data_IF_793494384241
#
_entry.id   IF_793494384241
#
_cell.length_a   1.000
_cell.length_b   1.000
_cell.length_c   1.000
_cell.angle_alpha   90.00
_cell.angle_beta   90.00
_cell.angle_gamma   90.00
#
_symmetry.space_group_name_H-M   'P 1'
#
loop_
_entity.id
_entity.type
_entity.pdbx_description
1 polymer ?
#
# COMPACT_ATOMS: atom_id res chain seq x y z
N UNK A 1 2.23 12.46 -30.76
CA UNK A 1 2.60 10.97 -30.87
C UNK A 1 2.59 9.69 -30.32
N UNK A 2 2.76 9.89 -29.24
CA UNK A 2 2.77 8.56 -27.63
C UNK A 2 1.46 8.70 -27.14
N UNK A 3 0.59 9.69 -27.19
CA UNK A 3 -0.86 9.90 -26.58
C UNK A 3 -1.61 9.36 -27.43
N UNK A 4 -1.70 8.90 -28.66
CA UNK A 4 -2.24 8.42 -29.39
C UNK A 4 -2.20 6.61 -29.35
N UNK A 5 -1.01 6.12 -28.88
CA UNK A 5 -0.55 5.30 -28.93
C UNK A 5 -1.09 4.06 -27.49
N UNK A 6 -1.64 5.39 -26.21
CA UNK A 6 -2.42 4.38 -25.10
C UNK A 6 -3.62 4.47 -25.08
N UNK A 7 -4.06 5.29 -26.16
CA UNK A 7 -5.55 5.18 -26.43
C UNK A 7 -6.60 3.81 -26.30
N UNK A 8 -5.59 2.57 -26.71
CA UNK A 8 -6.21 1.13 -26.87
C UNK A 8 -5.82 0.65 -25.78
N UNK A 9 -6.34 -0.64 -25.01
CA UNK A 9 -6.20 -1.32 -23.88
C UNK A 9 -5.16 -2.30 -24.58
N UNK A 10 -3.55 -2.05 -24.13
CA UNK A 10 -2.73 -3.39 -24.64
C UNK A 10 -2.46 -4.36 -23.46
N UNK A 11 -4.16 -4.73 -23.00
CA UNK A 11 -4.12 -5.23 -22.13
C UNK A 11 -4.49 -7.01 -22.40
N UNK A 12 -3.79 -8.04 -21.84
CA UNK A 12 -3.97 -9.00 -22.06
C UNK A 12 -5.01 -10.11 -21.41
N UNK A 13 -6.07 -10.42 -21.93
CA UNK A 13 -7.40 -11.38 -20.86
C UNK A 13 -6.54 -12.62 -20.54
N UNK A 14 -7.84 -13.38 -19.82
CA UNK A 14 -7.54 -14.15 -18.65
C UNK A 14 -7.79 -15.43 -20.77
N UNK A 15 -6.33 -16.25 -20.68
CA UNK A 15 -6.25 -17.49 -21.02
C UNK A 15 -5.30 -17.06 -22.84
N UNK A 16 -4.91 -15.56 -23.13
CA UNK A 16 -3.88 -15.43 -23.98
C UNK A 16 -2.45 -15.42 -23.48
N UNK A 17 -2.08 -16.09 -24.98
CA UNK A 17 0.04 -15.98 -24.63
C UNK A 17 0.08 -14.72 -25.49
N UNK A 18 -0.52 -14.06 -26.19
CA UNK A 18 0.00 -12.71 -26.76
C UNK A 18 -1.67 -12.05 -27.36
N UNK A 19 -1.51 -10.99 -27.72
CA UNK A 19 -3.15 -10.07 -27.95
C UNK A 19 -4.05 -10.88 -28.62
N UNK A 20 -4.90 -11.57 -28.37
CA UNK A 20 -6.19 -12.08 -29.40
C UNK A 20 -5.49 -13.63 -29.79
N UNK A 21 -4.63 -14.38 -28.87
CA UNK A 21 -3.77 -15.40 -29.34
C UNK A 21 -4.19 -16.28 -28.10
N UNK A 22 -5.02 -17.10 -27.94
CA UNK A 22 -5.23 -18.05 -27.07
C UNK A 22 -4.23 -19.31 -26.86
N UNK A 23 -3.35 -19.03 -26.29
CA UNK A 23 -2.87 -20.32 -25.74
C UNK A 23 -2.88 -21.48 -25.18
N UNK A 24 -2.29 -22.62 -25.79
CA UNK A 24 -2.11 -23.80 -24.92
C UNK A 24 -2.06 -23.96 -23.89
N UNK A 25 -2.07 -24.10 -22.37
CA UNK A 25 -1.73 -23.98 -20.95
C UNK A 25 -1.20 -25.13 -20.57
N UNK A 26 -1.07 -26.12 -21.49
CA UNK A 26 -0.28 -27.17 -21.56
C UNK A 26 1.29 -26.66 -22.07
N UNK A 27 1.42 -25.97 -22.80
CA UNK A 27 2.79 -25.27 -23.31
C UNK A 27 3.20 -24.32 -23.08
N UNK A 28 2.60 -23.19 -22.69
CA UNK A 28 2.58 -21.64 -23.10
C UNK A 28 1.87 -20.93 -21.83
N UNK A 29 3.69 -19.73 -21.42
CA UNK A 29 2.86 -19.34 -19.91
C UNK A 29 1.37 -18.36 -20.44
N UNK A 30 0.45 -18.44 -20.12
CA UNK A 30 -0.76 -18.10 -20.28
C UNK A 30 -0.89 -16.71 -19.11
N UNK A 31 -1.63 -15.64 -19.51
CA UNK A 31 -2.13 -14.83 -18.59
C UNK A 31 -3.25 -15.37 -18.03
N UNK A 32 -2.95 -15.50 -16.35
CA UNK A 32 -4.18 -16.02 -15.54
C UNK A 32 -5.20 -15.07 -14.90
N UNK A 33 -5.33 -13.75 -15.09
CA UNK A 33 -5.80 -12.85 -15.37
C UNK A 33 -6.17 -12.09 -15.93
N UNK A 34 -7.50 -11.31 -16.20
CA UNK A 34 -7.61 -10.03 -17.28
C UNK A 34 -6.53 -9.06 -16.23
N UNK A 35 -5.86 -8.40 -17.50
CA UNK A 35 -4.63 -7.34 -16.92
C UNK A 35 -5.80 -5.64 -17.50
N UNK A 36 -5.30 -4.64 -16.58
CA UNK A 36 -6.09 -3.37 -17.02
C UNK A 36 -5.12 -2.63 -16.26
N UNK A 37 -5.02 -1.37 -16.88
CA UNK A 37 -4.12 -0.10 -16.51
C UNK A 37 -4.45 -0.25 -15.15
N UNK A 38 -5.89 -0.28 -14.63
CA UNK A 38 -6.78 0.58 -13.30
C UNK A 38 -6.29 -0.71 -12.53
N UNK A 39 -5.98 -2.03 -12.88
CA UNK A 39 -5.83 -3.15 -11.59
C UNK A 39 -4.88 -2.61 -11.78
N UNK A 40 -3.45 -3.24 -12.20
CA UNK A 40 -2.29 -2.83 -12.21
C UNK A 40 -2.04 -1.81 -11.38
N UNK A 41 -2.46 -0.59 -11.51
CA UNK A 41 -2.05 0.66 -10.65
C UNK A 41 -2.84 0.01 -9.11
N UNK A 42 -3.89 -0.40 -8.96
CA UNK A 42 -4.12 -1.06 -7.42
C UNK A 42 -3.16 -1.95 -7.20
N UNK A 43 -2.51 -3.27 -7.99
CA UNK A 43 -2.18 -3.92 -7.36
C UNK A 43 -0.64 -3.47 -6.66
N UNK A 44 -0.21 -2.03 -7.90
CA UNK A 44 1.09 -1.11 -7.31
C UNK A 44 1.26 -0.90 -6.34
N UNK A 45 -0.65 0.01 -6.08
CA UNK A 45 -0.87 0.88 -4.89
C UNK A 45 0.11 0.84 -3.09
N UNK A 46 -0.31 -0.21 -2.89
CA UNK A 46 0.59 -0.91 -1.49
C UNK A 46 2.09 -0.69 -1.22
N UNK A 47 2.70 -0.72 -2.43
CA UNK A 47 4.22 -0.44 -2.51
C UNK A 47 4.32 0.87 -2.46
N UNK A 48 3.38 2.06 -2.27
CA UNK A 48 3.62 3.31 -2.44
C UNK A 48 2.79 3.95 -0.86
N UNK A 49 2.41 2.70 -0.26
CA UNK A 49 2.03 2.98 1.08
C UNK A 49 2.98 3.08 2.51
N UNK A 50 2.88 3.13 3.55
CA UNK A 50 3.68 3.31 4.67
C UNK A 50 3.79 5.11 5.03
N UNK A 51 3.34 6.38 4.33
CA UNK A 51 4.12 7.06 4.42
C UNK A 51 4.48 7.47 5.89
N UNK A 52 2.75 6.69 6.48
CA UNK A 52 3.10 6.72 8.09
C UNK A 52 4.20 6.45 9.18
N UNK A 53 4.69 5.39 8.58
CA UNK A 53 5.60 5.03 9.45
C UNK A 53 6.32 5.38 9.89
N UNK A 54 6.85 6.72 9.38
CA UNK A 54 7.50 7.98 9.99
C UNK A 54 7.05 8.83 11.09
N UNK A 55 5.91 9.09 11.27
CA UNK A 55 5.08 9.62 12.56
C UNK A 55 4.79 8.94 13.44
N UNK A 56 4.82 7.09 13.65
CA UNK A 56 4.43 6.48 14.51
C UNK A 56 5.77 6.49 15.66
N UNK A 57 6.91 6.88 15.48
CA UNK A 57 8.19 7.12 16.48
C UNK A 57 8.42 9.11 16.93
N UNK A 58 7.18 10.06 16.36
CA UNK A 58 7.70 11.23 16.78
C UNK A 58 7.53 11.11 18.07
N UNK A 59 7.17 10.97 18.59
CA UNK A 59 7.78 10.84 20.61
C UNK A 59 9.01 10.70 20.93
N UNK A 60 9.60 10.11 19.93
CA UNK A 60 10.99 9.19 20.21
C UNK A 60 11.91 10.29 19.12
N UNK A 61 11.57 11.34 18.67
CA UNK A 61 12.46 12.15 18.11
C UNK A 61 12.60 13.50 18.26
N UNK A 62 14.14 14.30 18.54
CA UNK A 62 14.75 15.04 19.09
C UNK A 62 14.00 16.30 18.34
N UNK A 63 12.90 16.56 17.37
CA UNK A 63 12.63 17.14 16.61
C UNK A 63 11.29 17.15 15.86
N UNK A 64 10.09 16.76 16.36
CA UNK A 64 9.17 16.33 15.54
C UNK A 64 9.09 16.94 14.26
N UNK A 65 8.70 18.24 14.55
CA UNK A 65 7.93 19.10 13.49
C UNK A 65 9.14 19.11 12.33
N UNK A 66 10.20 19.33 12.70
CA UNK A 66 11.13 19.21 11.39
C UNK A 66 11.34 17.90 10.53
N UNK A 67 11.72 17.09 11.36
CA UNK A 67 12.10 15.75 11.41
C UNK A 67 11.16 14.88 10.34
N UNK A 68 9.95 14.97 10.86
CA UNK A 68 8.75 14.51 10.14
C UNK A 68 8.71 14.77 8.74
N UNK A 69 8.32 15.99 8.14
CA UNK A 69 8.00 16.22 7.19
C UNK A 69 9.37 16.05 6.19
N UNK A 70 10.93 16.05 6.59
CA UNK A 70 11.60 16.59 5.67
C UNK A 70 12.19 14.93 5.63
N UNK A 71 11.81 13.78 6.23
CA UNK A 71 12.09 12.39 6.59
C UNK A 71 11.20 12.10 5.90
N UNK A 72 9.85 11.81 5.46
CA UNK A 72 8.66 11.35 5.07
C UNK A 72 9.19 12.22 3.46
N UNK A 73 9.01 13.22 2.61
CA UNK A 73 9.72 13.86 1.49
C UNK A 73 10.60 13.04 0.95
N UNK A 74 11.82 13.17 1.86
CA UNK A 74 13.20 11.88 0.91
C UNK A 74 13.17 10.86 0.90
N UNK A 75 12.14 10.41 2.18
CA UNK A 75 11.78 8.63 1.45
C UNK A 75 10.60 8.40 0.24
N UNK A 76 9.94 9.66 0.01
CA UNK A 76 9.07 9.54 -1.00
C UNK A 76 9.63 9.63 -2.74
N UNK A 77 10.60 10.46 -2.02
CA UNK A 77 11.60 10.93 -3.61
C UNK A 77 12.61 9.56 -3.76
N UNK A 78 13.11 9.01 -2.74
CA UNK A 78 14.17 8.65 -2.31
C UNK A 78 13.75 6.72 -3.55
N UNK A 79 12.00 6.64 -3.07
CA UNK A 79 11.11 5.33 -3.45
C UNK A 79 10.80 5.24 -4.84
N UNK A 80 10.46 6.66 -4.79
CA UNK A 80 10.29 6.79 -6.39
C UNK A 80 11.14 6.86 -7.78
N UNK A 81 12.50 7.35 -7.25
CA UNK A 81 13.60 7.41 -8.11
C UNK A 81 14.42 5.87 -8.04
N UNK A 82 14.33 5.08 -7.30
CA UNK A 82 14.51 3.49 -7.44
C UNK A 82 13.16 2.60 -8.13
N UNK A 83 11.79 2.63 -8.00
CA UNK A 83 10.70 2.72 -8.81
C UNK A 83 10.79 3.32 -10.29
N UNK A 84 11.17 4.06 -10.61
CA UNK A 84 11.41 5.17 -11.73
C UNK A 84 12.60 4.58 -12.53
N UNK A 85 13.92 3.61 -12.15
CA UNK A 85 15.40 3.57 -12.83
C UNK A 85 14.60 2.21 -13.01
N UNK A 86 14.35 1.09 -12.50
CA UNK A 86 13.67 -0.33 -13.19
C UNK A 86 13.38 0.08 -14.76
N UNK A 87 14.11 0.39 -15.82
CA UNK A 87 13.64 -0.06 -17.29
C UNK A 87 13.92 -1.33 -17.91
N UNK A 88 13.12 -2.07 -18.40
CA UNK A 88 13.32 -2.87 -19.38
C UNK A 88 12.44 -3.78 -19.36
N UNK A 89 12.39 -4.34 -20.70
CA UNK A 89 11.23 -5.66 -20.97
C UNK A 89 11.85 -7.07 -20.38
N UNK A 90 10.82 -6.41 -18.50
CA UNK A 90 10.95 -7.88 -17.86
C UNK A 90 10.14 -8.47 -18.31
N UNK A 91 10.09 -9.79 -18.04
CA UNK A 91 9.29 -10.79 -18.34
C UNK A 91 8.20 -11.37 -17.25
N UNK A 92 7.27 -11.28 -17.91
CA UNK A 92 5.45 -10.82 -16.99
C UNK A 92 4.74 -12.27 -16.59
N UNK A 93 6.06 -13.44 -16.01
CA UNK A 93 5.96 -14.24 -16.16
C UNK A 93 5.95 -14.51 -14.43
N UNK A 94 4.40 -14.17 -13.73
CA UNK A 94 4.27 -14.48 -12.29
C UNK A 94 5.29 -15.35 -10.98
N UNK A 95 5.45 -16.76 -11.53
CA UNK A 95 5.47 -18.13 -11.39
C UNK A 95 6.66 -18.32 -11.61
N UNK A 96 7.30 -17.79 -12.79
CA UNK A 96 8.68 -18.02 -13.42
C UNK A 96 8.58 -19.15 -13.88
N UNK A 97 7.48 -19.89 -14.70
CA UNK A 97 7.29 -20.96 -15.77
C UNK A 97 8.23 -21.10 -16.56
N UNK A 98 8.38 -20.08 -17.36
CA UNK A 98 9.55 -19.82 -18.30
C UNK A 98 10.95 -20.03 -17.83
N UNK A 99 11.63 -19.64 -16.76
CA UNK A 99 12.64 -19.96 -16.25
C UNK A 99 12.73 -21.12 -15.00
N UNK A 100 12.26 -22.16 -15.08
CA UNK A 100 12.40 -23.13 -14.30
C UNK A 100 11.85 -23.12 -12.59
N UNK A 101 10.64 -22.22 -12.57
CA UNK A 101 9.76 -21.77 -11.73
C UNK A 101 11.16 -20.72 -10.63
N UNK A 102 11.78 -20.22 -11.18
CA UNK A 102 12.89 -19.45 -10.48
C UNK A 102 12.29 -17.98 -10.36
N UNK A 103 12.39 -17.18 -9.28
CA UNK A 103 12.08 -15.79 -9.29
C UNK A 103 12.72 -15.07 -10.73
N UNK A 104 12.10 -14.31 -11.83
CA UNK A 104 12.77 -13.38 -12.74
C UNK A 104 13.83 -12.99 -12.19
N UNK A 105 13.26 -11.74 -11.16
CA UNK A 105 13.77 -10.40 -10.66
C UNK A 105 15.32 -11.06 -9.88
N UNK A 106 15.30 -12.47 -9.05
CA UNK A 106 16.65 -12.73 -8.83
C UNK A 106 17.36 -13.67 -9.98
N UNK A 107 17.21 -13.82 -10.96
CA UNK A 107 18.03 -14.28 -11.91
C UNK A 107 18.63 -13.17 -12.47
N UNK A 108 18.30 -11.50 -12.66
CA UNK A 108 18.78 -10.60 -13.21
C UNK A 108 19.89 -10.02 -11.60
N UNK A 109 19.79 -11.11 -10.49
CA UNK A 109 20.33 -10.20 -9.84
C UNK A 109 22.15 -10.52 -9.87
N UNK A 110 22.75 -9.42 -9.58
CA UNK A 110 24.44 -9.80 -9.41
C UNK A 110 24.55 -9.67 -7.69
N UNK A 111 25.18 -10.28 -7.31
CA UNK A 111 26.75 -11.33 -7.64
C UNK A 111 25.40 -12.68 -7.71
N UNK A 112 24.62 -12.87 -7.11
CA UNK A 112 24.20 -14.24 -7.17
C UNK A 112 22.71 -14.11 -6.77
N UNK A 113 21.44 -14.71 -7.37
CA UNK A 113 20.08 -14.74 -7.10
C UNK A 113 19.25 -15.05 -5.56
N UNK A 114 20.50 -15.35 -4.68
CA UNK A 114 20.29 -15.98 -3.38
C UNK A 114 20.16 -14.73 -2.72
N UNK A 115 20.78 -13.30 -2.91
CA UNK A 115 20.73 -12.05 -2.64
C UNK A 115 19.04 -11.50 -2.59
N UNK A 116 18.94 -11.49 -3.88
CA UNK A 116 17.11 -11.09 -3.48
C UNK A 116 16.32 -12.34 -3.11
N UNK A 117 16.36 -13.45 -2.90
CA UNK A 117 15.65 -14.38 -2.65
C UNK A 117 15.82 -14.06 -0.67
N UNK A 118 17.03 -14.45 -0.31
CA UNK A 118 17.10 -13.82 1.22
C UNK A 118 17.09 -12.58 1.53
N UNK A 119 17.35 -11.66 0.99
CA UNK A 119 16.59 -9.96 0.87
C UNK A 119 15.09 -10.00 1.02
N UNK A 120 14.08 -10.62 0.37
CA UNK A 120 13.30 -10.47 0.23
C UNK A 120 12.26 -11.24 1.18
N UNK A 121 13.06 -11.98 1.68
CA UNK A 121 12.41 -13.00 2.78
C UNK A 121 12.42 -11.97 4.20
N UNK A 122 13.38 -11.61 4.32
CA UNK A 122 14.12 -11.14 5.51
C UNK A 122 13.08 -9.35 5.62
N UNK A 123 13.09 -9.23 4.25
CA UNK A 123 12.29 -7.86 3.95
C UNK A 123 10.93 -8.21 4.57
N UNK A 124 10.13 -9.06 4.09
CA UNK A 124 8.93 -9.62 4.03
C UNK A 124 8.58 -10.08 5.23
N UNK A 125 9.45 -10.74 6.36
CA UNK A 125 9.55 -10.79 7.55
C UNK A 125 9.69 -9.49 8.56
N UNK A 126 10.44 -8.52 8.48
CA UNK A 126 10.43 -7.29 8.76
C UNK A 126 9.60 -6.20 8.65
N UNK A 127 8.94 -6.27 7.43
CA UNK A 127 7.48 -5.57 7.45
C UNK A 127 6.36 -5.92 8.30
N UNK A 128 6.01 -7.50 8.23
CA UNK A 128 5.54 -8.37 8.74
C UNK A 128 5.16 -8.02 10.47
N UNK A 129 6.67 -8.41 10.93
CA UNK A 129 6.78 -7.87 11.79
C UNK A 129 6.79 -6.32 12.50
N UNK A 130 6.64 -5.90 11.97
CA UNK A 130 6.52 -4.36 12.23
C UNK A 130 5.19 -3.91 12.14
N UNK A 131 4.22 -4.21 11.33
CA UNK A 131 2.99 -3.99 11.62
C UNK A 131 2.71 -5.01 12.41
N UNK A 132 2.79 -6.12 12.58
CA UNK A 132 2.45 -6.45 13.99
C UNK A 132 2.47 -6.34 15.16
N UNK A 133 3.06 -5.42 15.35
CA UNK A 133 3.89 -4.64 16.40
C UNK A 133 3.24 -3.32 16.36
N UNK A 134 2.96 -3.31 15.68
CA UNK A 134 2.30 -1.60 15.31
C UNK A 134 0.85 -1.37 15.47
N UNK A 135 -0.04 -1.87 14.99
CA UNK A 135 -0.99 -2.09 14.85
C UNK A 135 -2.39 -2.56 15.96
N UNK A 136 -1.83 -3.55 17.36
CA UNK A 136 -2.31 -3.36 18.51
C UNK A 136 -1.89 -2.16 19.16
N UNK A 137 -1.13 -1.45 18.86
CA UNK A 137 -0.57 -0.07 19.95
C UNK A 137 -1.25 0.98 19.16
N UNK A 138 -1.55 1.09 18.14
CA UNK A 138 -2.25 2.09 17.46
C UNK A 138 -3.76 2.02 18.37
N UNK A 139 -4.54 0.64 17.85
CA UNK A 139 -5.58 0.14 18.26
C UNK A 139 -5.86 0.40 19.82
N UNK A 140 -4.86 -0.21 20.23
CA UNK A 140 -5.45 0.41 22.15
C UNK A 140 -4.92 2.05 22.27
N UNK A 141 -4.36 2.73 21.33
CA UNK A 141 -4.28 4.45 21.50
C UNK A 141 -5.84 4.69 21.80
N UNK A 142 -6.36 4.38 20.14
CA UNK A 142 -7.60 4.59 20.15
C UNK A 142 -8.43 3.96 21.24
N UNK A 143 -8.61 2.97 21.64
CA UNK A 143 -9.42 2.69 22.98
C UNK A 143 -8.93 3.24 24.19
N UNK A 144 -8.02 3.56 24.43
CA UNK A 144 -7.59 4.81 25.41
C UNK A 144 -8.13 6.06 25.19
N UNK A 145 -8.69 6.57 24.07
CA UNK A 145 -9.31 7.97 23.87
C UNK A 145 -10.70 7.68 24.16
N UNK A 146 -10.98 6.79 24.56
CA UNK A 146 -12.87 6.12 24.83
C UNK A 146 -13.85 6.83 24.14
N UNK A 147 -13.09 7.12 22.91
CA UNK A 147 -13.96 7.69 21.77
C UNK A 147 -15.48 6.83 21.24
N UNK A 148 -14.84 5.22 21.72
CA UNK A 148 -15.71 4.22 21.07
C UNK A 148 -16.30 3.08 22.27
N UNK A 149 -17.09 3.19 22.87
CA UNK A 149 -17.25 2.47 23.83
C UNK A 149 -17.44 0.62 23.68
N UNK A 150 -17.38 0.12 22.55
CA UNK A 150 -16.95 -1.15 21.96
C UNK A 150 -15.47 -1.84 22.41
N UNK A 151 -14.60 -0.71 21.80
CA UNK A 151 -13.38 -0.61 22.20
C UNK A 151 -12.63 -0.90 23.42
N UNK A 152 -13.64 -0.57 24.15
CA UNK A 152 -12.90 -0.24 25.70
C UNK A 152 -12.14 -1.58 26.05
N UNK A 153 -12.32 -2.75 25.78
CA UNK A 153 -11.94 -3.62 26.64
C UNK A 153 -10.27 -4.13 26.04
N UNK A 154 -9.95 -3.39 24.68
CA UNK A 154 -8.70 -3.47 23.56
C UNK A 154 -8.01 -2.47 24.43
N UNK A 155 -8.20 -1.51 25.38
CA UNK A 155 -7.55 -0.30 26.21
C UNK A 155 -6.59 -1.19 26.97
N UNK A 156 -7.16 -2.00 27.61
CA UNK A 156 -5.85 -2.87 28.64
C UNK A 156 -4.96 -2.96 28.19
N UNK A 157 -3.66 -3.17 29.03
CA UNK A 157 -2.48 -3.39 28.57
C UNK A 157 -1.96 -4.60 30.31
N UNK A 158 -1.20 -5.46 29.57
CA UNK A 158 -0.39 -6.49 30.36
C UNK A 158 1.26 -5.96 30.17
N UNK A 159 2.09 -5.42 31.50
CA UNK A 159 3.40 -5.33 31.21
C UNK A 159 3.69 -4.36 30.12
N UNK A 160 2.82 -3.57 29.96
CA UNK A 160 3.29 -2.57 28.54
C UNK A 160 2.67 -2.88 27.21
N UNK A 161 2.19 -4.26 27.48
CA UNK A 161 1.62 -4.94 26.11
C UNK A 161 0.32 -4.74 25.50
N UNK A 162 -0.26 -4.48 24.35
CA UNK A 162 -1.98 -4.63 24.72
C UNK A 162 -1.86 -5.86 24.06
N UNK A 163 -2.18 -6.59 24.91
CA UNK A 163 -2.47 -7.89 24.59
C UNK A 163 -3.90 -8.55 23.79
N UNK A 164 -4.82 -7.69 24.78
CA UNK A 164 -6.35 -7.80 23.76
C UNK A 164 -6.08 -7.87 22.54
N UNK A 165 -5.60 -6.30 22.20
CA UNK A 165 -5.90 -5.58 21.06
C UNK A 165 -4.30 -6.65 19.51
N UNK A 166 -3.54 -7.12 20.63
CA UNK A 166 -2.88 -7.98 19.80
C UNK A 166 -3.39 -9.79 19.32
N UNK A 167 -3.99 -9.88 20.43
CA UNK A 167 -4.90 -11.55 19.53
C UNK A 167 -6.02 -10.43 18.49
N UNK A 168 -6.70 -9.27 19.03
CA UNK A 168 -7.86 -8.98 17.65
C UNK A 168 -6.63 -9.06 16.87
N UNK A 169 -6.07 -8.09 16.37
CA UNK A 169 -5.06 -7.95 14.80
C UNK A 169 -4.69 -9.27 14.59
N UNK A 170 -4.44 -10.56 15.15
CA UNK A 170 -3.55 -11.37 14.75
C UNK A 170 -4.45 -12.29 13.97
N UNK A 171 -5.93 -12.24 14.86
CA UNK A 171 -7.44 -12.76 14.50
C UNK A 171 -7.91 -12.51 13.01
N UNK A 172 -7.47 -11.15 12.97
CA UNK A 172 -7.89 -10.29 11.34
C UNK A 172 -6.74 -10.95 10.38
N UNK A 173 -5.47 -10.81 10.74
CA UNK A 173 -4.72 -11.25 9.93
C UNK A 173 -4.74 -13.32 9.57
N UNK A 174 -5.27 -13.91 10.09
CA UNK A 174 -5.47 -15.03 10.23
C UNK A 174 -6.79 -14.88 9.47
N UNK A 175 -7.96 -14.29 9.00
CA UNK A 175 -8.69 -14.27 8.45
C UNK A 175 -8.34 -14.38 6.88
N UNK A 176 -7.65 -12.97 6.81
CA UNK A 176 -6.47 -12.37 5.44
C UNK A 176 -5.60 -13.84 5.13
N UNK A 177 -4.87 -14.44 6.11
CA UNK A 177 -4.18 -15.52 5.50
C UNK A 177 -5.35 -16.70 4.63
N UNK A 178 -6.14 -17.18 5.07
CA UNK A 178 -6.71 -18.14 4.88
C UNK A 178 -7.99 -17.74 3.45
N UNK A 179 -7.59 -16.21 3.00
CA UNK A 179 -8.43 -16.16 2.12
C UNK A 179 -7.36 -17.17 0.74
N UNK A 180 -5.94 -17.09 0.88
CA UNK A 180 -5.22 -17.55 0.12
C UNK A 180 -4.61 -16.69 -0.93
N UNK A 181 -4.92 -15.71 -1.27
CA UNK A 181 -5.02 -15.11 -2.53
C UNK A 181 -4.17 -13.25 -2.54
N UNK A 182 -3.31 -13.49 -2.51
CA UNK A 182 -2.61 -12.27 -2.75
C UNK A 182 -2.90 -10.61 -3.15
N UNK A 183 -3.27 -11.32 -4.57
CA UNK A 183 -3.86 -9.74 -5.24
C UNK A 183 -5.28 -9.64 -5.14
N UNK A 184 -6.24 -10.14 -4.61
CA UNK A 184 -7.33 -9.51 -3.98
C UNK A 184 -7.28 -8.84 -2.58
N UNK A 185 -6.16 -9.89 -1.60
CA UNK A 185 -5.76 -8.87 -0.64
C UNK A 185 -5.25 -7.45 -0.68
N UNK A 186 -4.12 -7.47 -1.85
CA UNK A 186 -3.48 -6.42 -2.00
C UNK A 186 -4.80 -5.23 -2.74
N UNK A 187 -5.28 -5.37 -3.08
CA UNK A 187 -6.89 -4.96 -3.78
C UNK A 187 -7.73 -4.07 -2.82
N UNK A 188 -7.85 -4.85 -1.83
CA UNK A 188 -8.57 -4.81 -0.43
C UNK A 188 -7.67 -3.90 0.29
N UNK A 189 -6.69 -4.14 0.78
CA UNK A 189 -5.90 -2.86 1.79
C UNK A 189 -5.26 -1.54 0.87
N UNK A 190 -5.15 -1.83 -0.44
CA UNK A 190 -5.53 -0.36 -0.86
C UNK A 190 -6.60 0.35 -0.80
N UNK A 191 -7.91 -0.33 -0.47
CA UNK A 191 -8.66 0.54 -0.28
C UNK A 191 -9.08 0.95 0.90
N UNK A 192 -8.37 0.28 1.85
CA UNK A 192 -8.71 1.18 3.51
C UNK A 192 -7.19 1.84 3.28
N UNK A 193 -6.10 2.30 2.81
CA UNK A 193 -5.22 3.05 2.90
C UNK A 193 -5.22 4.26 2.22
N UNK A 194 -6.03 4.07 1.06
CA UNK A 194 -6.85 4.93 0.06
C UNK A 194 -7.94 5.71 1.13
N UNK A 195 -8.79 5.35 1.66
CA UNK A 195 -9.55 6.10 2.91
C UNK A 195 -9.13 6.39 3.87
N UNK A 196 -7.82 6.06 4.53
CA UNK A 196 -7.08 6.98 5.26
C UNK A 196 -6.81 7.86 4.48
N UNK A 197 -5.90 7.48 3.44
CA UNK A 197 -5.42 9.07 2.79
C UNK A 197 -6.30 10.14 2.42
N UNK A 198 -7.57 9.97 2.09
CA UNK A 198 -9.05 10.58 1.90
C UNK A 198 -9.09 11.30 3.19
N UNK A 199 -9.80 10.65 4.16
CA UNK A 199 -9.84 11.37 5.46
C UNK A 199 -8.93 12.62 5.90
N UNK A 200 -7.62 12.22 5.93
CA UNK A 200 -6.75 13.31 6.17
C UNK A 200 -6.62 14.34 5.31
N UNK A 201 -6.45 13.80 4.05
CA UNK A 201 -6.63 15.08 3.40
C UNK A 201 -7.83 15.95 3.58
N UNK A 202 -8.97 15.52 3.57
CA UNK A 202 -9.95 16.05 4.11
C UNK A 202 -10.42 17.15 5.13
N UNK A 203 -9.70 16.23 6.46
CA UNK A 203 -9.52 17.09 7.56
C UNK A 203 -8.70 17.73 7.91
N UNK A 204 -8.00 18.19 7.04
CA UNK A 204 -6.97 19.11 6.89
C UNK A 204 -7.28 20.07 5.92
N UNK A 205 -8.11 20.00 4.79
CA UNK A 205 -8.12 20.89 3.57
C UNK A 205 -9.60 21.70 4.71
N UNK A 206 -10.43 20.80 5.54
CA UNK A 206 -11.49 21.34 6.64
C UNK A 206 -11.12 22.45 7.59
N UNK A 207 -10.12 21.84 7.79
CA UNK A 207 -9.79 22.76 9.06
C UNK A 207 -9.47 23.78 8.92
N UNK A 208 -9.10 23.97 7.53
CA UNK A 208 -8.47 25.40 7.13
C UNK A 208 -9.29 26.41 6.57
N UNK A 209 -10.56 25.75 5.73
CA UNK A 209 -11.55 26.60 5.23
C UNK A 209 -12.18 26.86 6.23
N UNK A 210 -12.62 25.94 7.29
CA UNK A 210 -13.21 26.23 8.77
C UNK A 210 -12.59 27.29 9.44
N UNK A 211 -11.45 27.42 9.22
CA UNK A 211 -10.41 28.40 10.48
C UNK A 211 -10.71 28.05 11.86
N UNK A 212 -10.55 26.71 11.86
CA UNK A 212 -10.23 26.06 13.07
C UNK A 212 -9.44 26.74 14.16
N UNK A 213 -10.08 26.91 15.49
CA UNK A 213 -9.05 28.20 16.50
C UNK A 213 -7.58 27.02 16.29
N UNK A 214 -7.56 26.26 16.66
CA UNK A 214 -6.56 25.30 17.17
C UNK A 214 -5.53 25.02 15.80
N UNK A 215 -6.05 25.09 14.59
CA UNK A 215 -5.69 24.80 13.43
C UNK A 215 -4.12 25.58 13.00
N UNK A 216 -3.12 25.86 12.80
CA UNK A 216 -2.17 26.70 12.62
C UNK A 216 -0.82 25.60 12.13
N UNK A 217 -1.11 25.50 10.02
CA UNK A 217 -0.11 24.89 9.64
C UNK A 217 1.10 25.63 9.97
N UNK A 218 2.49 25.23 10.72
CA UNK A 218 3.68 25.36 10.53
C UNK A 218 4.55 24.88 8.85
N UNK A 219 4.25 24.37 7.82
CA UNK A 219 4.77 23.61 7.24
C UNK A 219 4.63 24.95 5.88
N UNK A 220 5.86 25.16 5.18
CA UNK A 220 6.05 26.42 4.18
C UNK A 220 5.26 26.23 2.91
N UNK A 221 4.99 24.61 2.70
CA UNK A 221 4.55 24.21 1.46
C UNK A 221 2.81 23.78 1.68
N UNK A 222 2.58 23.56 2.82
CA UNK A 222 0.94 23.33 3.21
C UNK A 222 0.26 24.13 2.23
N UNK A 223 -0.71 24.06 1.55
CA UNK A 223 -1.93 25.08 0.96
C UNK A 223 -3.12 23.97 0.95
N UNK A 224 -4.42 24.79 1.52
CA UNK A 224 -5.46 23.86 1.52
C UNK A 224 -6.29 22.59 -0.20
N UNK A 225 -5.84 23.91 -1.11
CA UNK A 225 -5.92 22.94 -2.55
C UNK A 225 -4.98 21.78 -2.60
N UNK A 226 -4.00 21.66 -2.14
CA UNK A 226 -3.33 20.46 -2.27
C UNK A 226 -4.10 19.30 -1.39
N UNK A 227 -4.57 19.46 -0.35
CA UNK A 227 -5.12 18.74 -0.03
C UNK A 227 -6.65 17.89 -0.42
N UNK A 228 -7.19 18.80 -0.84
CA UNK A 228 -8.33 18.92 -1.69
C UNK A 228 -8.02 18.04 -3.14
N UNK A 229 -6.97 18.69 -3.99
CA UNK A 229 -6.01 17.48 -4.82
C UNK A 229 -6.59 16.45 -4.67
N UNK A 230 -5.52 16.25 -3.32
CA UNK A 230 -5.60 14.70 -2.43
C UNK A 230 -6.27 13.79 -2.33
N UNK A 231 -7.44 14.46 -2.18
CA UNK A 231 -8.57 14.01 -1.62
C UNK A 231 -9.25 13.57 -3.02
N UNK A 232 -9.22 14.72 -3.93
CA UNK A 232 -9.96 14.00 -5.34
C UNK A 232 -8.83 13.16 -5.88
N UNK A 233 -8.29 12.66 -5.87
CA UNK A 233 -7.34 11.66 -6.27
C UNK A 233 -7.45 10.43 -5.33
N UNK A 234 -7.19 10.54 -4.43
CA UNK A 234 -8.01 9.16 -3.36
C UNK A 234 -9.13 8.73 -3.60
N UNK A 235 -10.10 9.55 -3.99
CA UNK A 235 -11.59 9.31 -4.10
C UNK A 235 -11.74 7.99 -5.79
N UNK A 236 -10.80 9.09 -6.56
CA UNK A 236 -11.02 8.64 -8.31
C UNK A 236 -10.34 7.28 -8.59
N UNK A 237 -9.11 7.17 -7.41
CA UNK A 237 -8.68 5.56 -7.59
C UNK A 237 -9.23 4.83 -6.29
N UNK A 238 -9.99 4.72 -5.82
CA UNK A 238 -10.98 3.79 -5.23
C UNK A 238 -12.15 3.77 -6.30
N UNK A 239 -12.64 4.56 -6.56
CA UNK A 239 -13.77 3.95 -7.71
C UNK A 239 -13.19 3.78 -8.94
N UNK A 240 -11.99 4.14 -9.67
CA UNK A 240 -11.35 2.60 -10.45
C UNK A 240 -10.79 1.50 -9.97
N UNK A 241 -10.81 1.45 -8.80
CA UNK A 241 -10.28 0.04 -8.72
C UNK A 241 -11.31 -1.34 -8.14
N UNK A 242 -12.29 -0.12 -7.53
CA UNK A 242 -13.46 -1.30 -7.83
C UNK A 242 -14.68 -0.17 -6.79
N UNK A 243 -15.78 0.01 -7.72
CA UNK A 243 -17.13 1.19 -7.22
C UNK A 243 -18.14 0.87 -6.11
N UNK A 244 -17.65 -0.50 -6.20
CA UNK A 244 -18.62 -1.15 -5.27
C UNK A 244 -18.30 -1.02 -3.51
N UNK A 245 -16.82 -1.90 -3.53
CA UNK A 245 -16.34 -1.23 -1.93
C UNK A 245 -16.15 0.12 -1.81
N UNK A 246 -16.04 1.07 -3.05
CA UNK A 246 -15.49 2.39 -2.10
C UNK A 246 -16.98 2.83 -2.23
N UNK A 247 -18.34 2.33 -2.38
CA UNK A 247 -19.22 2.83 -2.32
C UNK A 247 -19.67 2.37 -0.65
N UNK A 248 -19.75 1.31 -0.07
CA UNK A 248 -19.27 0.90 0.93
C UNK A 248 -18.54 1.26 2.37
N UNK A 249 -17.73 1.88 1.87
CA UNK A 249 -16.14 2.87 2.42
C UNK A 249 -16.58 3.95 2.32
#
# INVERSE_FOLDING_TARGET
WQLTENLFSHYRREGEVERDIKGDSTFEVVAQEITTFLILVGIYFPSVTGIMAGSNRSGDLRDPSRSIPRGTIAAILTTSAISSCTHGSLLRDKFGDSINKQLVVAVLAWPSKWVIMVGAFCSTVGAGLQTLTGAPRLLQAVAKDDLIPILRPLAKSYRGEPVPALFLTLFICECGILIADVDKLTALLSMFFLLCYGFVNLACALQTILKAPSWRPRFRFYHWTLSVVGLFLCISIMFIASWYFALVA
#
